data_IF_703682505109
#
_entry.id   IF_703682505109
#
_cell.length_a   1.000
_cell.length_b   1.000
_cell.length_c   1.000
_cell.angle_alpha   90.00
_cell.angle_beta   90.00
_cell.angle_gamma   90.00
#
_symmetry.space_group_name_H-M   'P 1'
#
loop_
_entity.id
_entity.type
_entity.pdbx_description
1 polymer ?
#
# COMPACT_ATOMS: atom_id res chain seq x y z
N UNK A 1 -6.06 -4.86 -16.08
CA UNK A 1 -4.55 -4.38 -15.44
C UNK A 1 -4.12 -6.13 -15.75
N UNK A 2 -2.43 -5.51 -16.46
CA UNK A 2 -1.71 -6.82 -16.40
C UNK A 2 -0.81 -6.76 -15.39
N UNK A 3 -1.47 -5.68 -14.15
CA UNK A 3 0.33 -5.77 -13.02
C UNK A 3 0.15 -7.16 -12.50
N UNK A 4 1.02 -7.89 -12.10
CA UNK A 4 1.54 -8.74 -11.48
C UNK A 4 1.92 -8.03 -10.08
N UNK A 5 0.88 -8.27 -9.39
CA UNK A 5 1.14 -7.91 -7.72
C UNK A 5 2.32 -8.94 -6.89
N UNK A 6 1.67 -10.47 -7.89
CA UNK A 6 2.82 -11.42 -6.64
C UNK A 6 4.12 -11.19 -7.32
N UNK A 7 4.49 -11.07 -8.48
CA UNK A 7 5.41 -11.14 -8.88
C UNK A 7 6.56 -9.84 -8.62
N UNK A 8 5.49 -8.70 -8.30
CA UNK A 8 6.30 -7.26 -7.94
C UNK A 8 7.09 -7.47 -6.47
N UNK A 9 5.90 -8.20 -5.42
CA UNK A 9 6.05 -8.14 -4.27
C UNK A 9 7.32 -8.95 -3.99
N UNK A 10 7.37 -10.28 -4.70
CA UNK A 10 8.77 -11.04 -4.41
C UNK A 10 9.73 -10.21 -4.78
N UNK A 11 10.04 -9.00 -5.65
CA UNK A 11 11.60 -8.64 -5.55
C UNK A 11 11.41 -7.39 -4.36
N UNK A 12 10.67 -7.23 -3.55
CA UNK A 12 10.46 -6.15 -2.45
C UNK A 12 11.78 -6.81 -1.39
N UNK A 13 12.42 -6.06 -0.86
CA UNK A 13 13.31 -6.01 0.18
C UNK A 13 12.35 -5.84 1.61
N UNK A 14 12.72 -6.89 3.02
CA UNK A 14 11.99 -6.96 4.19
C UNK A 14 12.29 -5.55 5.05
N UNK A 15 12.82 -4.50 4.29
CA UNK A 15 13.17 -3.29 5.07
C UNK A 15 11.52 -2.66 4.83
N UNK A 16 11.64 -1.52 6.16
CA UNK A 16 10.27 -0.82 6.09
C UNK A 16 10.47 0.32 4.95
N UNK A 17 9.03 0.91 4.96
CA UNK A 17 9.04 1.60 3.93
C UNK A 17 7.13 2.11 3.57
N UNK A 18 7.25 2.95 2.46
CA UNK A 18 5.89 3.40 2.49
C UNK A 18 6.06 2.85 0.50
N UNK A 19 4.80 2.46 0.04
CA UNK A 19 4.49 1.95 -0.95
C UNK A 19 2.91 2.62 -1.70
N UNK A 20 3.10 2.65 -3.12
CA UNK A 20 2.01 3.83 -3.11
C UNK A 20 1.47 3.13 -4.63
N UNK A 21 0.37 2.84 -4.71
CA UNK A 21 -0.33 2.26 -5.94
C UNK A 21 -1.20 3.17 -6.64
N UNK A 22 -1.29 3.02 -7.90
CA UNK A 22 -1.30 3.65 -9.30
C UNK A 22 -2.18 2.44 -10.10
N UNK A 23 -3.38 3.54 -10.69
CA UNK A 23 -3.94 3.26 -11.68
C UNK A 23 -3.39 3.52 -13.16
N UNK A 24 -4.19 2.69 -14.31
CA UNK A 24 -3.37 2.67 -15.60
C UNK A 24 -3.60 3.97 -16.07
N UNK A 25 -3.74 5.20 -15.90
CA UNK A 25 -3.67 6.33 -16.08
C UNK A 25 -2.63 7.45 -14.74
N UNK A 26 -2.28 6.91 -14.20
CA UNK A 26 -0.76 7.46 -13.32
C UNK A 26 -1.83 7.99 -12.31
N UNK A 27 -3.08 7.50 -12.07
CA UNK A 27 -3.91 8.41 -10.51
C UNK A 27 -3.67 7.45 -9.58
N UNK A 28 -3.02 8.28 -8.25
CA UNK A 28 -2.47 7.68 -7.31
C UNK A 28 -3.67 7.14 -5.94
N UNK A 29 -4.04 5.92 -6.47
CA UNK A 29 -4.91 5.35 -5.89
C UNK A 29 -5.29 5.43 -3.84
N UNK A 30 -3.58 4.90 -3.87
CA UNK A 30 -3.47 4.38 -2.33
C UNK A 30 -2.30 4.83 -1.99
N UNK A 31 -1.71 5.06 -0.83
CA UNK A 31 -0.03 4.72 0.07
C UNK A 31 -0.66 4.71 1.01
N UNK A 32 0.27 3.29 1.44
CA UNK A 32 0.92 2.85 2.90
C UNK A 32 1.69 2.56 3.45
N UNK A 33 2.10 2.49 4.65
CA UNK A 33 3.68 2.26 5.67
C UNK A 33 3.49 0.87 5.17
N UNK A 34 4.53 0.07 5.38
CA UNK A 34 5.03 -1.17 5.75
C UNK A 34 5.94 -1.09 6.66
N UNK A 35 6.38 -2.03 7.80
CA UNK A 35 7.83 -2.41 8.58
C UNK A 35 8.26 -3.78 7.80
N UNK A 36 7.73 -4.28 7.03
CA UNK A 36 8.45 -4.99 5.94
C UNK A 36 7.47 -5.42 4.89
N UNK A 37 8.52 -4.68 3.78
CA UNK A 37 7.66 -4.12 2.05
C UNK A 37 7.53 -5.42 1.54
N UNK A 38 7.77 -6.54 1.60
CA UNK A 38 7.41 -7.64 0.83
C UNK A 38 6.54 -8.41 1.34
N UNK A 39 6.66 -8.71 2.70
CA UNK A 39 5.57 -9.27 3.61
C UNK A 39 4.25 -8.44 3.20
N UNK A 40 3.58 -6.95 3.56
CA UNK A 40 2.96 -6.05 3.61
C UNK A 40 2.38 -5.80 2.10
N UNK A 41 2.89 -6.03 0.85
CA UNK A 41 2.72 -5.60 -0.15
C UNK A 41 2.08 -7.48 -0.83
N UNK A 42 2.86 -8.64 -0.72
CA UNK A 42 2.37 -9.90 -0.88
C UNK A 42 0.71 -10.10 -0.46
N UNK A 43 0.18 -10.31 1.09
CA UNK A 43 -0.61 -9.89 1.61
C UNK A 43 -1.66 -9.39 0.48
N UNK A 44 -1.75 -7.80 -0.18
CA UNK A 44 -2.95 -8.12 -1.30
C UNK A 44 -3.08 -9.04 -2.19
N UNK A 45 -1.87 -9.56 -2.55
CA UNK A 45 -2.04 -10.28 -3.82
C UNK A 45 -1.76 -11.92 -3.11
N UNK A 46 -2.25 -12.41 -2.00
CA UNK A 46 -2.54 -13.61 -1.43
C UNK A 46 -3.79 -14.47 -1.92
N UNK A 47 -4.43 -15.56 -1.58
CA UNK A 47 -5.95 -15.81 -1.76
C UNK A 47 -6.47 -16.01 -0.56
N UNK A 48 -5.92 -15.12 0.20
CA UNK A 48 -7.25 -14.83 1.46
C UNK A 48 -8.46 -13.69 0.70
N UNK A 49 -9.74 -13.88 1.12
CA UNK A 49 -10.80 -13.13 0.87
C UNK A 49 -10.19 -11.54 1.71
N UNK A 50 -10.78 -10.89 0.84
CA UNK A 50 -10.37 -9.35 0.94
C UNK A 50 -12.33 -8.58 0.78
N UNK A 51 -12.48 -7.44 2.07
CA UNK A 51 -13.71 -6.80 1.43
C UNK A 51 -14.02 -6.02 0.06
N UNK A 52 -14.93 -6.01 -0.31
CA UNK A 52 -15.58 -5.67 -1.55
C UNK A 52 -14.64 -4.13 -2.17
N UNK A 53 -14.16 -3.72 -1.00
CA UNK A 53 -13.64 -2.10 -1.39
C UNK A 53 -11.99 -2.01 -1.76
N UNK A 54 -11.20 -2.78 -1.02
CA UNK A 54 -10.17 -3.03 -1.04
C UNK A 54 -9.95 -4.00 -2.26
N UNK A 55 -10.83 -5.06 -2.51
CA UNK A 55 -10.61 -5.62 -4.50
C UNK A 55 -11.26 -4.69 -5.27
N UNK A 56 -12.09 -3.67 -5.46
CA UNK A 56 -12.10 -2.47 -6.14
C UNK A 56 -11.10 -2.48 -6.37
N UNK A 57 -10.39 -1.45 -5.06
CA UNK A 57 -8.86 -0.98 -5.49
C UNK A 57 -7.95 -1.55 -6.19
N UNK A 58 -7.71 -2.57 -5.95
CA UNK A 58 -6.57 -3.10 -5.86
C UNK A 58 -6.79 -3.85 -7.73
N UNK A 59 -8.15 -3.81 -8.05
CA UNK A 59 -8.73 -4.38 -9.65
C UNK A 59 -8.63 -3.09 -10.80
N UNK A 60 -8.01 -2.20 -9.86
CA UNK A 60 -7.63 -0.72 -10.73
C UNK A 60 -6.44 -0.41 -10.73
N UNK A 61 -5.47 -1.21 -9.69
CA UNK A 61 -3.66 -1.21 -9.90
C UNK A 61 -3.23 -1.32 -10.83
N UNK A 62 -2.32 -0.73 -11.33
CA UNK A 62 -1.57 -0.97 -12.78
C UNK A 62 -0.21 -0.97 -12.59
N UNK A 63 0.45 0.02 -11.56
CA UNK A 63 1.68 -0.06 -11.20
C UNK A 63 1.59 0.52 -9.82
N UNK A 64 2.84 -0.10 -9.19
CA UNK A 64 3.41 0.42 -7.75
C UNK A 64 4.90 0.76 -7.59
N UNK A 65 4.91 2.04 -7.16
CA UNK A 65 6.30 2.87 -6.37
C UNK A 65 6.44 2.39 -4.72
N UNK A 66 7.52 1.93 -4.67
CA UNK A 66 8.00 1.79 -3.05
C UNK A 66 9.34 2.95 -2.99
N UNK A 67 9.44 3.49 -1.44
CA UNK A 67 10.06 3.93 -0.91
C UNK A 67 10.87 3.79 0.54
N UNK A 68 12.21 3.07 0.41
CA UNK A 68 12.83 2.00 1.14
C UNK A 68 13.08 3.26 2.50
N UNK A 69 12.63 3.04 3.98
CA UNK A 69 13.33 3.78 4.71
C UNK A 69 13.82 3.30 5.68
N UNK A 70 14.59 4.06 6.66
CA UNK A 70 15.44 3.59 7.75
C UNK A 70 15.30 2.82 9.18
N UNK A 71 13.71 3.69 10.10
CA UNK A 71 13.15 3.21 9.78
C UNK A 71 11.59 3.12 10.02
N UNK A 72 10.49 2.37 10.43
CA UNK A 72 8.93 2.72 10.90
C UNK A 72 8.59 3.75 11.38
N UNK A 73 9.62 4.99 11.93
CA UNK A 73 8.99 6.15 12.10
C UNK A 73 9.05 6.87 11.25
N UNK A 74 10.38 6.78 10.41
CA UNK A 74 10.44 7.23 8.98
C UNK A 74 9.02 6.62 7.92
N UNK A 75 9.20 5.92 7.77
CA UNK A 75 7.58 5.54 6.90
C UNK A 75 6.11 5.61 7.30
N UNK A 76 6.29 6.10 8.74
CA UNK A 76 4.51 6.78 8.81
C UNK A 76 4.85 7.93 9.01
N UNK A 77 6.10 8.72 9.41
CA UNK A 77 6.25 10.01 9.01
C UNK A 77 5.90 10.40 7.61
N UNK A 78 6.62 9.76 6.30
CA UNK A 78 6.86 9.78 4.88
C UNK A 78 5.17 10.10 4.55
N UNK A 79 4.61 8.23 4.76
CA UNK A 79 3.26 7.92 4.29
C UNK A 79 1.72 9.37 4.93
N UNK A 80 2.39 9.88 6.03
CA UNK A 80 1.48 10.93 6.77
C UNK A 80 1.50 12.41 5.76
N UNK A 81 2.98 12.45 5.25
CA UNK A 81 3.23 13.66 4.23
C UNK A 81 2.27 13.25 2.79
N UNK A 82 2.89 12.20 2.14
CA UNK A 82 2.24 11.87 0.95
C UNK A 82 0.79 12.04 1.59
N UNK A 83 -0.42 11.41 2.02
CA UNK A 83 -1.65 10.92 2.18
C UNK A 83 -1.75 12.53 2.65
N UNK A 84 -1.50 13.54 2.77
CA UNK A 84 -1.73 14.57 3.69
C UNK A 84 -1.86 16.05 1.97
N UNK A 85 -0.37 15.99 1.12
CA UNK A 85 -0.37 16.04 0.24
C UNK A 85 -0.91 15.77 -1.24
N UNK A 86 -0.86 14.69 -1.31
CA UNK A 86 -1.86 13.94 -2.28
C UNK A 86 -3.11 13.54 -2.31
N UNK A 87 -3.55 13.42 -0.98
CA UNK A 87 -5.05 13.10 -1.05
C UNK A 87 -5.72 12.27 -1.64
N UNK A 88 -4.95 10.73 -2.00
CA UNK A 88 -5.58 9.54 -2.93
C UNK A 88 -6.77 9.01 -2.13
N UNK A 89 -7.50 8.75 -2.95
CA UNK A 89 -8.98 8.29 -3.49
C UNK A 89 -9.16 7.70 -2.39
N UNK A 90 -8.69 6.03 -2.38
CA UNK A 90 -8.96 4.91 -1.70
C UNK A 90 -8.16 5.57 0.18
N UNK A 91 -6.93 6.69 0.36
CA UNK A 91 -6.92 6.67 1.63
C UNK A 91 -7.83 7.39 2.57
N UNK A 92 -8.25 8.49 1.62
CA UNK A 92 -9.73 9.44 2.18
C UNK A 92 -10.71 8.57 2.76
N UNK A 93 -11.36 7.89 1.55
CA UNK A 93 -12.23 7.19 1.32
C UNK A 93 -12.44 5.91 2.40
N UNK A 94 -11.40 5.22 2.93
CA UNK A 94 -10.86 4.18 3.61
C UNK A 94 -10.83 4.53 4.83
N UNK A 95 -10.59 5.87 5.77
CA UNK A 95 -10.67 6.35 6.81
C UNK A 95 -11.85 6.47 7.29
N UNK A 96 -13.13 6.05 6.87
CA UNK A 96 -14.76 6.06 7.44
C UNK A 96 -14.88 4.79 7.90
N UNK A 97 -14.23 3.40 7.02
CA UNK A 97 -15.08 2.32 7.97
C UNK A 97 -13.98 1.48 8.61
N UNK A 98 -13.46 1.85 9.64
CA UNK A 98 -12.12 1.83 10.78
C UNK A 98 -10.99 1.50 9.63
N UNK A 99 -9.87 2.44 10.14
CA UNK A 99 -8.32 2.19 9.63
C UNK A 99 -7.69 1.10 9.68
N UNK A 100 -7.55 0.70 8.37
CA UNK A 100 -6.80 -0.41 7.59
C UNK A 100 -6.29 -1.23 8.62
N UNK A 101 -6.57 -2.08 9.50
CA UNK A 101 -5.41 -2.10 10.72
C UNK A 101 -4.23 -3.46 9.84
N UNK A 102 -3.85 -3.41 9.10
CA UNK A 102 -2.42 -3.91 8.64
C UNK A 102 -1.59 -3.04 9.32
N UNK A 103 -1.49 -1.92 9.59
CA UNK A 103 -0.43 -2.03 10.95
C UNK A 103 0.19 -3.03 11.71
N UNK A 104 0.47 -4.04 11.22
CA UNK A 104 1.31 -5.13 11.94
C UNK A 104 2.44 -4.31 12.49
N UNK A 105 1.61 -3.69 13.87
CA UNK A 105 2.49 -3.93 14.82
C UNK A 105 3.13 -5.03 15.50
N UNK A 106 4.82 -4.66 14.35
CA UNK A 106 5.71 -5.61 14.81
C UNK A 106 5.88 -4.91 16.27
N UNK A 107 5.56 -6.37 17.42
CA UNK A 107 6.43 -5.63 18.38
C UNK A 107 8.20 -5.82 18.87
#
# INVERSE_FOLDING_TARGET
SDFDGKAFAAQLSTAPGVYRMYAGDDTLLYVGKAGALRKRVGSYFNGTPKNARLTSMLSQVARMDVTVTRSEAEALLLENQLIKSLSPRYNVSLRDDKSYPYVLLTR
#
